data_IF_005120780812
#
_entry.id   IF_005120780812
#
_cell.length_a   1.000
_cell.length_b   1.000
_cell.length_c   1.000
_cell.angle_alpha   90.00
_cell.angle_beta   90.00
_cell.angle_gamma   90.00
#
_symmetry.space_group_name_H-M   'P 1'
#
loop_
_entity.id
_entity.type
_entity.pdbx_description
1 polymer ?
#
# COMPACT_ATOMS: atom_id res chain seq x y z
N UNK A 1 0.12 -6.46 11.58
CA UNK A 1 0.43 -6.46 12.94
C UNK A 1 1.74 -5.27 12.22
N UNK A 2 1.07 -4.31 12.07
CA UNK A 2 1.85 -3.27 11.51
C UNK A 2 2.91 -2.65 12.55
N UNK A 3 4.39 -2.15 12.11
CA UNK A 3 4.65 -1.63 13.32
C UNK A 3 5.25 -0.49 13.60
N UNK A 4 5.59 -0.11 15.09
CA UNK A 4 5.41 1.41 15.67
C UNK A 4 6.29 2.40 14.25
N UNK A 5 7.09 1.96 13.59
CA UNK A 5 7.95 2.69 12.51
C UNK A 5 7.18 2.94 11.68
N UNK A 6 6.09 1.65 10.96
CA UNK A 6 5.67 1.81 9.89
C UNK A 6 4.52 2.84 9.79
N UNK A 7 3.62 2.97 11.07
CA UNK A 7 2.51 3.66 11.63
C UNK A 7 2.96 5.42 12.14
N UNK A 8 4.84 5.60 12.65
CA UNK A 8 5.02 6.49 12.48
C UNK A 8 4.98 7.58 10.79
N UNK A 9 5.67 6.61 10.21
CA UNK A 9 5.75 6.94 8.72
C UNK A 9 4.33 6.94 8.23
N UNK A 10 3.23 6.39 8.56
CA UNK A 10 1.94 6.89 7.82
C UNK A 10 1.09 7.48 8.47
N UNK A 11 1.56 8.57 9.78
CA UNK A 11 0.93 9.87 10.66
C UNK A 11 2.00 10.75 9.92
N UNK A 12 3.07 10.28 9.65
CA UNK A 12 3.78 12.07 8.91
C UNK A 12 3.59 11.78 7.79
N UNK A 13 2.72 11.28 6.43
CA UNK A 13 2.36 10.93 5.58
C UNK A 13 0.84 11.65 5.16
N UNK A 14 0.26 11.69 6.77
CA UNK A 14 -1.22 12.22 7.13
C UNK A 14 -1.19 13.42 7.30
N UNK A 15 0.16 13.91 8.11
CA UNK A 15 0.38 15.01 8.50
C UNK A 15 -0.62 15.02 10.12
N UNK A 16 -0.38 13.91 11.02
CA UNK A 16 -1.08 13.43 12.09
C UNK A 16 0.02 13.55 12.92
N UNK A 17 -0.09 14.28 13.85
CA UNK A 17 1.07 14.76 14.64
C UNK A 17 0.43 14.34 16.46
N UNK A 18 -0.79 13.90 16.91
CA UNK A 18 -1.29 13.20 17.68
C UNK A 18 -1.52 11.65 17.41
N UNK A 19 -2.00 11.31 18.84
CA UNK A 19 -1.67 9.85 18.78
C UNK A 19 -3.51 8.94 18.80
N UNK A 20 -4.69 9.87 19.30
CA UNK A 20 -5.45 9.40 18.98
C UNK A 20 -6.38 8.75 17.87
N UNK A 21 -5.79 9.04 16.95
CA UNK A 21 -5.84 7.74 15.38
C UNK A 21 -5.26 7.27 14.81
N UNK A 22 -4.55 6.22 15.88
CA UNK A 22 -3.20 5.49 16.08
C UNK A 22 -4.23 4.45 15.64
N UNK A 23 -5.24 4.09 16.41
CA UNK A 23 -6.00 2.73 16.49
C UNK A 23 -6.31 2.91 14.69
N UNK A 24 -7.26 3.64 14.59
CA UNK A 24 -7.54 4.00 13.55
C UNK A 24 -6.81 4.05 11.71
N UNK A 25 -5.47 4.53 12.52
CA UNK A 25 -4.62 4.27 10.95
C UNK A 25 -4.05 2.98 10.71
N UNK A 26 -3.99 2.32 11.79
CA UNK A 26 -3.60 1.09 11.98
C UNK A 26 -4.64 -0.12 11.28
N UNK A 27 -5.67 0.24 11.36
CA UNK A 27 -7.04 -0.65 10.94
C UNK A 27 -6.75 -0.30 9.47
N UNK A 28 -6.87 1.23 9.20
CA UNK A 28 -6.67 1.64 7.69
C UNK A 28 -4.85 0.54 7.14
N UNK A 29 -4.43 0.65 7.69
CA UNK A 29 -2.71 0.08 7.05
C UNK A 29 -3.10 -1.59 6.99
N UNK A 30 -3.52 -1.80 7.86
CA UNK A 30 -3.82 -3.83 8.19
C UNK A 30 -4.62 -3.55 7.16
N UNK A 31 -5.75 -3.14 6.74
CA UNK A 31 -6.75 -3.22 5.56
C UNK A 31 -6.27 -3.70 4.68
N UNK A 32 -4.95 -2.36 4.06
CA UNK A 32 -4.73 -2.15 3.21
C UNK A 32 -3.57 -2.98 2.19
N UNK A 33 -2.71 -3.41 3.28
CA UNK A 33 -1.75 -4.71 3.51
C UNK A 33 -2.40 -6.28 2.76
N UNK A 34 -3.94 -6.34 3.70
CA UNK A 34 -4.93 -7.79 3.03
C UNK A 34 -5.03 -7.70 2.15
N UNK A 35 -5.24 -6.10 1.73
CA UNK A 35 -5.78 -6.05 0.13
C UNK A 35 -4.78 -6.15 -1.10
N UNK A 36 -3.52 -5.72 -0.77
CA UNK A 36 -2.17 -6.06 -1.49
C UNK A 36 -1.57 -7.30 -1.75
N UNK A 37 -1.87 -7.91 -0.70
CA UNK A 37 -1.55 -9.47 -0.18
C UNK A 37 -2.36 -11.10 -1.07
N UNK A 38 -3.72 -10.28 -0.90
CA UNK A 38 -4.42 -11.19 -1.63
C UNK A 38 -4.42 -10.84 -3.46
N UNK A 39 -3.84 -9.45 -3.83
CA UNK A 39 -3.88 -9.40 -5.49
C UNK A 39 -2.58 -9.47 -5.71
N UNK A 40 -2.16 -10.34 -4.54
CA UNK A 40 -0.45 -10.88 -5.26
C UNK A 40 0.85 -9.93 -4.95
N UNK A 41 0.27 -8.84 -4.37
CA UNK A 41 1.66 -7.95 -4.17
C UNK A 41 2.50 -8.07 -3.03
N UNK A 42 3.35 -8.34 -2.88
CA UNK A 42 4.57 -8.32 -2.05
C UNK A 42 5.26 -7.41 -1.40
N UNK A 43 5.41 -7.14 0.01
CA UNK A 43 6.26 -6.09 0.29
C UNK A 43 7.82 -6.01 0.04
N UNK A 44 7.88 -7.83 0.06
CA UNK A 44 9.46 -8.46 0.14
C UNK A 44 10.17 -7.97 -0.91
N UNK A 45 11.31 -7.06 -1.16
CA UNK A 45 12.37 -6.31 -2.19
C UNK A 45 11.56 -5.11 -3.02
N UNK A 46 10.60 -4.63 -2.43
CA UNK A 46 9.35 -3.65 -3.16
C UNK A 46 8.86 -2.95 -1.62
N UNK A 47 9.92 -2.62 -0.57
CA UNK A 47 9.11 -1.92 0.62
C UNK A 47 8.76 -0.21 0.40
N UNK A 48 9.78 0.73 -0.24
CA UNK A 48 9.36 1.76 -0.79
C UNK A 48 8.05 1.84 -1.83
N UNK A 49 8.11 1.12 -2.67
CA UNK A 49 6.90 1.39 -3.35
C UNK A 49 5.61 0.90 -2.28
N UNK A 50 5.94 -0.09 -1.98
CA UNK A 50 4.41 -0.77 -1.10
C UNK A 50 3.86 0.13 0.41
N UNK A 51 4.82 0.50 0.86
CA UNK A 51 4.83 1.49 2.05
C UNK A 51 4.24 2.47 1.28
N UNK A 52 4.84 3.63 0.20
CA UNK A 52 4.12 4.22 -0.07
C UNK A 52 2.42 4.22 -0.84
N UNK A 53 2.35 3.23 -1.16
CA UNK A 53 0.77 2.85 -1.89
C UNK A 53 0.18 2.55 -0.69
N UNK A 54 0.63 1.69 0.65
CA UNK A 54 -0.29 2.03 1.83
C UNK A 54 -0.76 2.91 2.32
N UNK A 55 0.45 4.19 2.46
CA UNK A 55 0.53 5.42 3.11
C UNK A 55 -0.64 6.20 2.02
N UNK A 56 -0.85 6.48 0.72
CA UNK A 56 -1.44 7.06 0.29
C UNK A 56 -2.99 6.35 0.07
N UNK A 57 -3.50 5.25 0.33
CA UNK A 57 -4.52 4.75 0.76
C UNK A 57 -5.06 4.82 1.86
N UNK A 58 -4.13 4.57 3.21
CA UNK A 58 -4.89 5.09 4.32
C UNK A 58 -5.03 6.77 4.26
N UNK A 59 -4.13 7.72 3.72
CA UNK A 59 -4.54 9.17 3.84
C UNK A 59 -6.26 9.34 3.15
N UNK A 60 -6.11 8.67 2.01
CA UNK A 60 -7.57 8.49 1.40
C UNK A 60 -8.80 8.22 2.08
N UNK A 61 -8.54 7.50 2.51
CA UNK A 61 -10.35 6.34 3.69
C UNK A 61 -9.59 8.08 5.05
N UNK A 62 -8.61 8.26 5.32
CA UNK A 62 -8.56 9.01 6.43
C UNK A 62 -9.06 10.40 6.34
N UNK A 63 -8.81 10.68 5.21
CA UNK A 63 -9.72 12.07 4.61
C UNK A 63 -11.01 12.12 4.17
N UNK A 64 -11.80 11.18 4.87
CA UNK A 64 -13.64 10.90 4.78
C UNK A 64 -13.51 10.71 3.38
N UNK A 65 -12.96 10.36 2.45
CA UNK A 65 -13.63 10.11 1.28
C UNK A 65 -13.81 8.96 1.01
N UNK A 66 -14.58 8.40 1.98
CA UNK A 66 -15.54 7.16 2.57
C UNK A 66 -15.51 6.00 1.73
N UNK A 67 -14.53 5.29 0.98
CA UNK A 67 -14.60 4.15 0.15
C UNK A 67 -14.74 2.86 1.30
N UNK A 68 -16.19 2.24 0.71
CA UNK A 68 -16.83 1.31 1.54
C UNK A 68 -15.88 0.12 1.70
N UNK A 69 -15.11 0.06 0.54
CA UNK A 69 -13.99 -1.15 0.97
C UNK A 69 -12.46 -0.92 0.27
N UNK A 70 -11.54 -1.39 0.65
CA UNK A 70 -10.18 -0.96 -0.28
C UNK A 70 -9.74 -1.34 -1.80
N UNK A 71 -10.69 -1.76 -1.89
CA UNK A 71 -10.75 -1.49 -3.52
C UNK A 71 -11.44 -0.25 -4.33
N UNK A 72 -12.03 0.27 -3.62
CA UNK A 72 -13.18 1.67 -3.66
C UNK A 72 -12.04 2.78 -3.22
N UNK A 73 -11.04 2.85 -2.19
CA UNK A 73 -9.79 3.12 -1.86
C UNK A 73 -8.92 3.16 -2.23
N UNK A 74 -8.79 2.12 -3.04
CA UNK A 74 -7.77 2.27 -4.12
C UNK A 74 -8.47 2.85 -5.47
N UNK A 75 -9.46 2.76 -5.97
CA UNK A 75 -10.17 3.37 -6.87
C UNK A 75 -10.01 4.91 -6.98
N UNK A 76 -9.80 5.42 -5.72
CA UNK A 76 -9.80 7.11 -5.32
C UNK A 76 -8.24 7.73 -5.12
N UNK A 77 -7.61 6.63 -5.28
CA UNK A 77 -5.69 7.41 -4.93
C UNK A 77 -5.74 7.65 -6.66
N UNK A 78 -4.61 8.97 -6.48
CA UNK A 78 -4.14 9.32 -7.67
C UNK A 78 -4.08 8.39 -8.65
N UNK A 79 -3.45 8.63 -10.10
CA UNK A 79 -3.80 7.61 -11.18
C UNK A 79 -2.45 6.61 -11.38
N UNK A 80 -1.09 8.11 -10.89
CA UNK A 80 0.04 7.66 -10.84
C UNK A 80 0.21 6.10 -10.12
N UNK A 81 -0.43 6.49 -8.74
CA UNK A 81 -0.46 4.99 -7.33
C UNK A 81 -1.04 4.04 -8.09
N UNK A 82 -2.03 3.98 -8.31
CA UNK A 82 -2.94 2.92 -9.12
C UNK A 82 -2.11 2.06 -10.50
N UNK A 83 -1.17 3.00 -10.94
CA UNK A 83 0.00 2.62 -12.20
C UNK A 83 0.53 1.86 -11.53
N UNK A 84 1.14 2.37 -10.49
CA UNK A 84 2.66 2.09 -9.52
C UNK A 84 1.95 0.28 -8.82
N UNK A 85 0.68 0.39 -8.22
CA UNK A 85 -0.15 -0.89 -7.88
C UNK A 85 -0.70 -2.29 -9.03
N UNK A 86 -0.63 -1.79 -10.55
CA UNK A 86 -0.54 -2.46 -11.73
C UNK A 86 1.05 -2.97 -11.53
N UNK A 87 1.79 -2.24 -12.00
CA UNK A 87 3.07 -2.51 -11.85
C UNK A 87 3.62 -3.56 -11.33
N UNK A 88 3.32 -2.84 -9.57
CA UNK A 88 3.99 -4.28 -8.87
C UNK A 88 3.30 -5.56 -9.09
N UNK A 89 1.39 -5.58 -9.28
CA UNK A 89 1.01 -7.04 -9.89
C UNK A 89 1.89 -7.74 -10.88
N UNK A 90 2.60 -7.22 -11.56
CA UNK A 90 3.20 -7.44 -12.79
C UNK A 90 4.43 -8.19 -12.47
N UNK A 91 4.92 -7.11 -12.06
CA UNK A 91 6.64 -7.45 -11.12
C UNK A 91 6.51 -8.95 -10.03
N UNK A 92 5.54 -8.63 -9.27
CA UNK A 92 5.02 -10.08 -8.28
C UNK A 92 4.55 -11.17 -9.20
N UNK A 93 3.73 -11.04 -9.99
CA UNK A 93 3.26 -12.17 -10.59
C UNK A 93 4.05 -12.86 -12.00
N UNK A 94 5.14 -11.93 -12.51
CA UNK A 94 5.98 -12.51 -12.93
C UNK A 94 7.45 -12.90 -13.07
N UNK A 95 7.69 -12.22 -12.00
CA UNK A 95 8.95 -12.53 -11.67
C UNK A 95 9.88 -10.98 -12.17
N UNK A 96 10.05 -9.95 -12.11
CA UNK A 96 10.63 -8.82 -12.93
C UNK A 96 11.64 -9.45 -13.78
N UNK A 97 11.71 -8.97 -14.54
CA UNK A 97 12.24 -10.12 -16.18
C UNK A 97 14.42 -9.96 -16.11
N UNK A 98 14.10 -11.57 -15.29
CA UNK A 98 15.39 -11.60 -14.49
C UNK A 98 15.31 -13.30 -14.85
N UNK A 99 15.67 -14.01 -15.98
CA UNK A 99 15.81 -14.97 -16.50
C UNK A 99 15.76 -15.26 -17.73
N UNK A 100 16.21 -14.88 -18.38
CA UNK A 100 16.34 -14.62 -19.60
C UNK A 100 18.50 -15.68 -20.17
N UNK A 101 18.19 -16.55 -19.00
CA UNK A 101 19.31 -17.66 -19.55
C UNK A 101 18.83 -18.98 -19.04
N UNK A 102 18.47 -19.18 -20.67
CA UNK A 102 18.16 -20.50 -21.46
C UNK A 102 18.77 -20.82 -22.56
N UNK A 103 19.82 -20.39 -22.49
CA UNK A 103 21.24 -20.71 -23.21
C UNK A 103 21.81 -22.00 -23.22
N UNK A 104 20.67 -23.12 -24.28
CA UNK A 104 21.43 -24.40 -24.40
C UNK A 104 20.76 -25.00 -25.43
#
# INVERSE_FOLDING_TARGET
MITAERLDAIKKYCRVDYDEDDAQLTGFAEMSDSYLAQCGITRDGHEAMYDLIVQAMVLNQYEGKCADNAAAALATVPPLVRQMVNQLKLVCAFGGAGDGNTGA
#
